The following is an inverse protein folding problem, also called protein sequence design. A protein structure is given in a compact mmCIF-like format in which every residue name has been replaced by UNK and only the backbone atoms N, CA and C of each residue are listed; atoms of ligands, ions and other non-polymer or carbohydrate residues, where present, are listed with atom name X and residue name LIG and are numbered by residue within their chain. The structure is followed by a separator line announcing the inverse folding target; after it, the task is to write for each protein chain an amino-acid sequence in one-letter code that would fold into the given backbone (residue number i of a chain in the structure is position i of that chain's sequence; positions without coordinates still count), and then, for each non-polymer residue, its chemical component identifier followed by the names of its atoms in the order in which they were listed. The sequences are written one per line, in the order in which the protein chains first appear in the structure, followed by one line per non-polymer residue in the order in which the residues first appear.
data_IF_614903759621
#
_entry.id   IF_614903759621
#
_cell.length_a   1.000
_cell.length_b   1.000
_cell.length_c   1.000
_cell.angle_alpha   90.00
_cell.angle_beta   90.00
_cell.angle_gamma   90.00
#
_symmetry.space_group_name_H-M   'P 1'
#
loop_
_entity.id
_entity.type
_entity.pdbx_description
1 polymer ?
#
# COMPACT_ATOMS: atom_id res chain seq x y z
N UNK A 1 -57.29 18.20 12.28
CA UNK A 1 -58.08 18.04 13.39
C UNK A 1 -57.10 18.11 15.00
N UNK A 2 -55.99 17.34 14.98
CA UNK A 2 -54.93 17.13 16.04
C UNK A 2 -54.34 18.56 16.19
N UNK A 3 -53.84 18.77 14.94
CA UNK A 3 -52.49 19.59 14.68
C UNK A 3 -52.96 21.29 15.67
N UNK A 4 -54.05 21.53 15.01
CA UNK A 4 -55.09 22.55 15.72
C UNK A 4 -55.01 22.70 17.13
N UNK A 5 -55.55 21.64 17.27
CA UNK A 5 -55.57 21.59 18.98
C UNK A 5 -54.41 22.17 19.61
N UNK A 6 -53.39 21.31 19.50
CA UNK A 6 -52.38 21.01 20.32
C UNK A 6 -51.64 22.80 19.57
N UNK A 7 -51.46 23.16 18.93
CA UNK A 7 -51.17 24.40 18.41
C UNK A 7 -52.33 25.67 19.45
N UNK A 8 -53.41 25.25 19.68
CA UNK A 8 -53.97 26.06 20.17
C UNK A 8 -53.49 26.09 22.07
N UNK A 9 -53.35 24.81 22.11
CA UNK A 9 -53.00 23.88 23.44
C UNK A 9 -51.68 24.89 23.81
N UNK A 10 -50.58 24.92 23.25
CA UNK A 10 -49.45 25.56 23.08
C UNK A 10 -49.55 27.29 23.45
N UNK A 11 -50.47 27.93 22.69
CA UNK A 11 -51.05 29.27 22.57
C UNK A 11 -51.62 29.99 23.97
N UNK A 12 -52.66 29.10 24.60
CA UNK A 12 -53.38 29.24 25.34
C UNK A 12 -52.04 28.60 26.94
N UNK A 13 -51.57 27.76 27.11
CA UNK A 13 -50.50 27.56 27.86
C UNK A 13 -48.72 27.94 27.46
N UNK A 14 -49.09 29.27 27.62
CA UNK A 14 -47.13 29.88 27.14
C UNK A 14 -46.28 29.44 28.02
N UNK A 15 -46.56 28.89 28.88
CA UNK A 15 -45.21 28.74 30.16
C UNK A 15 -45.14 27.11 29.74
N UNK A 16 -45.81 26.44 29.36
CA UNK A 16 -45.39 25.02 28.43
C UNK A 16 -44.71 25.01 27.49
N UNK A 17 -45.21 26.10 26.55
CA UNK A 17 -44.30 25.99 25.54
C UNK A 17 -43.13 26.58 25.57
N UNK A 18 -43.07 27.69 27.02
CA UNK A 18 -41.30 28.48 26.39
C UNK A 18 -41.01 26.91 27.34
N UNK A 19 -41.42 26.18 28.21
CA UNK A 19 -40.28 24.95 28.81
C UNK A 19 -40.14 24.07 27.53
N UNK A 20 -41.19 23.54 27.11
CA UNK A 20 -40.91 22.34 25.64
C UNK A 20 -39.67 23.33 25.13
N UNK A 21 -39.42 24.39 24.60
CA UNK A 21 -38.88 25.50 23.64
C UNK A 21 -37.25 25.10 24.39
N UNK A 22 -37.26 25.53 25.96
CA UNK A 22 -35.98 24.91 26.58
C UNK A 22 -35.52 23.94 26.73
N UNK A 23 -36.44 22.93 26.72
CA UNK A 23 -36.01 21.45 26.82
C UNK A 23 -35.49 20.82 25.26
N UNK A 24 -36.16 21.66 24.48
CA UNK A 24 -35.77 21.17 23.24
C UNK A 24 -34.06 22.26 22.38
N UNK A 25 -34.00 22.85 23.03
CA UNK A 25 -33.17 23.93 22.93
C UNK A 25 -31.79 23.64 23.55
N UNK A 26 -31.92 22.95 24.64
CA UNK A 26 -31.01 22.33 25.71
C UNK A 26 -30.78 20.99 24.92
N UNK A 27 -32.07 19.94 24.35
CA UNK A 27 -31.51 18.90 23.76
C UNK A 27 -30.17 19.21 22.87
N UNK A 28 -30.87 20.08 22.23
CA UNK A 28 -30.03 20.44 20.84
C UNK A 28 -28.32 21.13 21.47
N UNK A 29 -28.15 21.29 22.12
CA UNK A 29 -27.13 22.07 22.88
C UNK A 29 -26.24 20.57 23.41
N UNK A 30 -26.88 19.76 24.45
CA UNK A 30 -26.40 18.77 24.80
C UNK A 30 -25.44 17.82 23.48
N UNK A 31 -26.41 17.83 22.43
CA UNK A 31 -26.19 16.69 21.38
C UNK A 31 -25.58 17.73 19.95
N UNK A 32 -24.90 18.69 19.54
CA UNK A 32 -24.45 19.89 19.14
C UNK A 32 -23.20 19.20 18.70
N UNK A 33 -22.74 18.97 17.30
CA UNK A 33 -21.96 18.45 16.77
C UNK A 33 -20.43 19.06 17.68
N UNK A 34 -20.20 20.06 18.60
CA UNK A 34 -19.15 20.74 18.95
C UNK A 34 -18.77 19.91 20.44
N UNK A 35 -17.55 19.55 20.74
CA UNK A 35 -17.42 19.45 21.93
C UNK A 35 -17.74 20.87 22.52
N UNK A 36 -18.31 20.85 23.94
CA UNK A 36 -18.30 22.01 25.03
C UNK A 36 -17.57 21.45 25.78
N UNK A 37 -16.19 21.85 26.31
CA UNK A 37 -14.95 21.81 27.31
C UNK A 37 -16.01 23.08 28.82
N UNK A 38 -17.11 22.44 28.81
CA UNK A 38 -18.28 23.20 30.09
C UNK A 38 -18.38 22.19 30.95
N UNK A 39 -17.94 22.32 32.64
CA UNK A 39 -18.09 21.88 33.61
C UNK A 39 -19.34 21.39 34.15
N UNK A 40 -20.56 22.15 33.37
CA UNK A 40 -21.74 22.64 34.18
C UNK A 40 -23.15 21.60 32.80
N UNK A 41 -22.51 21.15 31.96
CA UNK A 41 -23.28 21.09 30.86
C UNK A 41 -22.93 19.83 29.94
N UNK A 42 -23.72 18.27 30.52
CA UNK A 42 -23.22 17.12 30.03
C UNK A 42 -23.16 17.44 28.29
N UNK A 43 -22.19 17.00 27.55
CA UNK A 43 -21.55 17.12 26.03
C UNK A 43 -22.18 15.19 25.76
N UNK A 44 -22.87 15.10 24.49
CA UNK A 44 -22.94 14.13 24.18
C UNK A 44 -22.80 14.28 22.77
N UNK A 45 -22.27 14.48 21.86
CA UNK A 45 -22.12 15.48 20.75
C UNK A 45 -22.47 14.16 19.66
N UNK A 46 -23.69 14.64 18.83
CA UNK A 46 -23.61 13.52 17.83
C UNK A 46 -21.96 13.39 16.72
N UNK A 47 -21.82 12.25 16.25
CA UNK A 47 -20.98 11.90 15.40
C UNK A 47 -21.40 12.71 14.56
N UNK A 48 -20.32 13.30 13.76
CA UNK A 48 -20.55 13.51 12.17
C UNK A 48 -19.10 13.70 11.93
N UNK A 49 -19.45 13.14 10.76
CA UNK A 49 -17.65 12.73 10.08
C UNK A 49 -17.57 13.76 8.90
N UNK A 50 -16.69 14.32 8.75
CA UNK A 50 -16.21 15.72 7.92
C UNK A 50 -16.21 14.63 6.01
N UNK A 51 -15.89 13.38 6.19
CA UNK A 51 -16.08 13.19 5.18
C UNK A 51 -17.16 12.14 5.73
N UNK A 52 -18.40 12.01 4.97
CA UNK A 52 -19.54 11.04 4.79
C UNK A 52 -18.60 10.02 4.41
N UNK A 53 -18.66 8.46 5.07
CA UNK A 53 -19.06 7.03 4.11
C UNK A 53 -19.94 7.11 3.29
N UNK A 54 -20.41 8.04 1.95
CA UNK A 54 -21.30 7.27 1.29
C UNK A 54 -20.66 6.14 0.00
N UNK A 55 -19.89 5.83 0.17
CA UNK A 55 -19.11 4.60 -0.73
C UNK A 55 -19.60 3.58 -0.25
N UNK A 56 -19.63 2.74 -1.41
CA UNK A 56 -20.05 0.93 -1.48
C UNK A 56 -19.24 0.12 -0.46
N UNK A 57 -19.26 -0.63 0.74
CA UNK A 57 -18.31 -1.40 1.22
C UNK A 57 -17.35 -2.10 0.52
N UNK A 58 -16.42 -1.59 -0.24
CA UNK A 58 -15.48 -2.36 -1.05
C UNK A 58 -14.47 -2.68 -0.79
N UNK A 59 -13.84 -3.87 -1.09
CA UNK A 59 -12.59 -4.47 -0.16
C UNK A 59 -11.98 -4.60 -1.47
N UNK A 60 -10.07 -4.55 -1.39
CA UNK A 60 -9.22 -5.00 -3.03
C UNK A 60 -8.87 -5.54 -2.32
N UNK A 61 -7.98 -6.80 -2.93
CA UNK A 61 -7.34 -7.78 -2.65
C UNK A 61 -6.46 -7.82 -4.30
N UNK A 62 -5.37 -7.55 -4.14
CA UNK A 62 -4.42 -7.74 -5.26
C UNK A 62 -3.30 -8.29 -5.32
N UNK A 63 -3.08 -8.99 -6.42
CA UNK A 63 -1.77 -9.83 -6.54
C UNK A 63 -0.64 -9.96 -7.73
N UNK A 64 0.68 -9.51 -6.95
CA UNK A 64 1.52 -9.47 -8.52
C UNK A 64 2.72 -10.74 -8.67
N UNK A 65 2.53 -10.83 -10.14
CA UNK A 65 3.11 -12.06 -10.61
C UNK A 65 4.38 -11.42 -11.75
N UNK A 66 5.28 -11.10 -11.14
CA UNK A 66 5.83 -10.32 -12.25
C UNK A 66 6.34 -11.18 -13.65
N UNK A 67 6.47 -10.35 -15.14
CA UNK A 67 7.09 -11.28 -15.98
C UNK A 67 5.32 -12.01 -17.12
N UNK A 68 4.80 -12.15 -16.11
CA UNK A 68 3.26 -13.03 -16.64
C UNK A 68 2.29 -12.14 -17.50
N UNK A 69 1.70 -12.66 -18.70
CA UNK A 69 0.61 -12.43 -19.67
C UNK A 69 -0.82 -12.50 -18.46
N UNK A 70 -1.39 -11.76 -19.16
CA UNK A 70 -3.15 -11.33 -18.18
C UNK A 70 -3.99 -12.61 -18.41
N UNK A 71 -3.41 -13.54 -19.61
CA UNK A 71 -3.63 -14.50 -19.58
C UNK A 71 -3.65 -15.66 -18.17
N UNK A 72 -2.38 -15.73 -18.27
CA UNK A 72 -1.47 -16.60 -17.15
C UNK A 72 -2.21 -16.02 -15.73
N UNK A 73 -2.17 -14.88 -16.02
CA UNK A 73 -2.67 -14.05 -14.48
C UNK A 73 -4.02 -14.26 -13.97
N UNK A 74 -5.20 -14.40 -15.03
CA UNK A 74 -6.07 -15.07 -15.50
C UNK A 74 -6.70 -16.24 -14.54
N UNK A 75 -5.66 -17.00 -15.43
CA UNK A 75 -6.04 -18.33 -15.06
C UNK A 75 -5.35 -19.23 -13.79
N UNK A 76 -4.03 -18.42 -13.23
CA UNK A 76 -3.44 -18.98 -12.19
C UNK A 76 -3.85 -18.29 -10.84
N UNK A 77 -4.17 -17.07 -10.91
CA UNK A 77 -4.38 -16.26 -10.02
C UNK A 77 -6.03 -15.54 -9.42
N UNK A 78 -6.11 -14.89 -10.54
CA UNK A 78 -7.58 -14.01 -10.35
C UNK A 78 -8.49 -14.78 -10.55
N UNK A 79 -8.67 -15.67 -11.12
CA UNK A 79 -10.07 -16.74 -11.47
C UNK A 79 -9.82 -17.67 -10.04
N UNK A 80 -8.79 -18.82 -9.59
CA UNK A 80 -8.86 -19.40 -8.38
C UNK A 80 -9.04 -18.55 -7.43
N UNK A 81 -8.55 -17.08 -7.07
CA UNK A 81 -8.92 -16.51 -6.23
C UNK A 81 -10.09 -16.36 -6.04
N UNK A 82 -10.60 -15.53 -7.25
CA UNK A 82 -12.44 -14.72 -7.00
C UNK A 82 -13.26 -16.12 -6.47
N UNK A 83 -13.37 -17.43 -7.00
CA UNK A 83 -13.95 -18.49 -6.83
C UNK A 83 -13.84 -18.75 -5.23
N UNK A 84 -12.46 -18.74 -4.85
CA UNK A 84 -12.45 -18.88 -3.54
C UNK A 84 -12.96 -17.48 -2.40
N UNK A 85 -13.09 -16.59 -3.10
CA UNK A 85 -13.66 -15.40 -2.46
C UNK A 85 -14.88 -15.03 -1.98
N UNK A 86 -16.18 -15.56 -3.53
CA UNK A 86 -17.57 -15.80 -3.38
C UNK A 86 -17.74 -16.72 -2.68
N UNK A 87 -17.24 -17.58 -1.53
CA UNK A 87 -18.11 -18.19 -0.27
C UNK A 87 -18.04 -17.03 0.75
N UNK A 88 -17.64 -15.72 1.07
CA UNK A 88 -17.46 -14.85 1.70
C UNK A 88 -19.20 -14.24 2.09
N UNK A 89 -19.18 -14.65 3.45
CA UNK A 89 -21.04 -14.32 3.57
C UNK A 89 -21.18 -12.67 3.31
N UNK A 90 -22.31 -12.17 3.16
CA UNK A 90 -22.84 -10.92 2.98
C UNK A 90 -22.03 -10.13 1.67
N UNK A 91 -21.18 -10.99 0.81
CA UNK A 91 -20.51 -10.41 -0.34
C UNK A 91 -21.65 -10.39 -1.68
N UNK A 92 -21.88 -9.24 -1.55
CA UNK A 92 -23.07 -9.00 -3.15
C UNK A 92 -22.62 -9.10 -4.61
N UNK A 93 -20.93 -8.65 -4.87
CA UNK A 93 -20.69 -9.03 -5.91
C UNK A 93 -19.09 -9.43 -5.85
N UNK A 94 -18.41 -9.65 -6.61
CA UNK A 94 -17.09 -9.71 -7.12
C UNK A 94 -16.59 -9.04 -8.48
N UNK A 95 -15.88 -8.18 -8.52
CA UNK A 95 -15.32 -7.59 -9.84
C UNK A 95 -13.77 -7.97 -9.79
N UNK A 96 -13.28 -8.68 -11.09
CA UNK A 96 -12.00 -8.90 -11.06
C UNK A 96 -11.62 -8.14 -12.49
N UNK A 97 -10.07 -7.71 -12.40
CA UNK A 97 -8.86 -7.47 -13.94
C UNK A 97 -7.49 -8.38 -13.61
N UNK A 98 -7.40 -8.37 -14.87
CA UNK A 98 -6.27 -9.33 -15.16
C UNK A 98 -5.39 -8.58 -15.55
N UNK A 99 -3.88 -8.09 -15.45
CA UNK A 99 -3.26 -7.36 -16.14
C UNK A 99 -2.05 -8.35 -16.52
N UNK A 100 -0.92 -7.39 -17.00
CA UNK A 100 0.31 -8.03 -17.26
C UNK A 100 1.04 -7.71 -15.91
N UNK A 101 1.46 -9.45 -15.02
CA UNK A 101 2.33 -8.97 -14.05
C UNK A 101 1.30 -9.09 -12.59
N UNK A 102 -0.20 -8.83 -12.78
CA UNK A 102 -0.89 -8.09 -11.63
C UNK A 102 -2.09 -9.07 -11.68
N UNK A 103 -2.86 -8.95 -10.89
CA UNK A 103 -4.07 -9.00 -10.74
C UNK A 103 -4.82 -8.19 -9.43
N UNK A 104 -6.21 -7.64 -9.76
CA UNK A 104 -6.82 -6.48 -8.82
C UNK A 104 -8.40 -7.34 -8.53
N UNK A 105 -8.67 -8.00 -7.20
CA UNK A 105 -10.09 -8.07 -7.25
C UNK A 105 -10.91 -7.32 -6.23
N UNK A 106 -11.86 -6.90 -6.53
CA UNK A 106 -12.64 -6.09 -5.87
C UNK A 106 -13.92 -7.01 -5.49
N UNK A 107 -13.93 -6.77 -4.18
CA UNK A 107 -14.65 -7.07 -3.25
C UNK A 107 -15.91 -6.54 -2.78
N UNK A 108 -17.34 -6.49 -3.28
CA UNK A 108 -18.49 -5.65 -2.94
C UNK A 108 -19.48 -6.14 -2.20
N UNK A 109 -19.55 -6.03 -0.81
CA UNK A 109 -19.89 -6.57 0.30
C UNK A 109 -21.50 -5.83 0.36
N UNK A 110 -23.08 -6.16 1.18
CA UNK A 110 -23.83 -5.61 1.34
C UNK A 110 -23.76 -4.40 2.59
N UNK A 111 -25.07 -3.53 2.11
CA UNK A 111 -24.70 -2.49 3.10
C UNK A 111 -24.54 -2.54 4.65
N UNK A 112 -25.48 -3.95 4.79
CA UNK A 112 -25.27 -3.66 6.18
C UNK A 112 -24.28 -4.66 6.82
N UNK A 113 -22.89 -5.40 6.35
CA UNK A 113 -21.92 -5.40 6.75
C UNK A 113 -21.04 -4.40 6.61
N UNK A 114 -20.48 -4.08 8.35
CA UNK A 114 -19.93 -3.38 8.78
C UNK A 114 -18.01 -4.11 8.16
N UNK A 115 -17.71 -2.87 7.78
CA UNK A 115 -16.02 -2.47 6.77
C UNK A 115 -15.12 -3.40 7.17
N UNK A 116 -14.77 -3.48 9.06
CA UNK A 116 -13.59 -4.24 9.21
C UNK A 116 -13.84 -5.77 9.18
N UNK A 117 -15.33 -6.14 9.68
CA UNK A 117 -15.73 -7.11 10.12
C UNK A 117 -15.14 -7.85 8.38
N UNK A 118 -15.82 -7.37 6.95
CA UNK A 118 -15.30 -7.54 6.05
C UNK A 118 -14.19 -7.84 5.25
N UNK A 119 -12.88 -6.84 5.83
CA UNK A 119 -11.73 -7.02 5.52
C UNK A 119 -11.27 -8.30 6.83
N UNK A 120 -11.93 -8.68 7.96
CA UNK A 120 -11.84 -9.93 8.53
C UNK A 120 -11.68 -10.98 7.65
N UNK A 121 -12.86 -11.01 7.13
CA UNK A 121 -13.50 -12.26 6.65
C UNK A 121 -12.52 -12.79 5.15
N UNK A 122 -12.10 -11.53 4.70
CA UNK A 122 -11.22 -12.16 3.39
C UNK A 122 -10.07 -12.26 4.16
N UNK A 123 -9.28 -11.49 5.32
CA UNK A 123 -7.86 -11.86 5.51
C UNK A 123 -7.44 -13.60 6.15
N UNK A 124 -9.26 -14.31 6.90
CA UNK A 124 -9.19 -15.49 6.93
C UNK A 124 -9.08 -16.33 5.94
N UNK A 125 -9.95 -15.81 4.94
CA UNK A 125 -10.23 -16.53 3.62
C UNK A 125 -8.84 -16.93 3.09
N UNK A 126 -8.06 -15.59 2.94
CA UNK A 126 -6.85 -15.62 2.40
C UNK A 126 -5.42 -16.82 2.93
N UNK A 127 -6.09 -16.45 4.14
CA UNK A 127 -4.72 -17.34 5.45
C UNK A 127 -5.03 -18.57 5.28
N UNK A 128 -6.58 -19.42 4.72
CA UNK A 128 -7.14 -20.52 5.14
C UNK A 128 -7.18 -20.84 3.31
N UNK A 129 -6.55 -20.69 2.16
CA UNK A 129 -6.09 -20.76 1.00
C UNK A 129 -5.42 -22.32 0.81
N UNK A 130 -5.98 -23.23 0.11
CA UNK A 130 -4.94 -24.68 0.11
C UNK A 130 -3.56 -24.30 -0.72
N UNK A 131 -2.63 -25.61 -0.18
CA UNK A 131 -1.42 -25.14 -0.51
C UNK A 131 -1.35 -25.64 -1.82
N UNK A 132 -1.09 -24.99 -2.57
CA UNK A 132 -0.99 -24.78 -3.99
C UNK A 132 -1.62 -25.00 -5.00
N UNK A 133 -2.82 -23.75 -4.62
CA UNK A 133 -4.00 -23.16 -5.10
C UNK A 133 -3.12 -21.90 -5.80
N UNK A 134 -2.47 -21.52 -5.34
CA UNK A 134 -1.13 -20.15 -6.53
C UNK A 134 -0.15 -20.68 -7.00
N UNK A 135 0.55 -19.93 -7.47
CA UNK A 135 1.62 -20.53 -7.76
C UNK A 135 2.85 -20.30 -6.92
N UNK A 136 3.75 -20.91 -6.85
CA UNK A 136 4.92 -20.82 -5.60
C UNK A 136 5.49 -19.10 -5.61
N UNK A 137 5.16 -18.55 -4.21
CA UNK A 137 5.78 -17.22 -4.17
C UNK A 137 4.99 -16.28 -4.24
N UNK A 138 3.54 -16.52 -4.69
CA UNK A 138 2.85 -15.08 -5.19
C UNK A 138 2.21 -15.49 -3.77
N UNK A 139 1.68 -13.97 -3.09
CA UNK A 139 1.08 -13.84 -2.24
C UNK A 139 -0.01 -12.77 -2.36
N UNK A 140 -1.30 -13.22 -2.82
CA UNK A 140 -2.58 -12.09 -2.18
C UNK A 140 -2.19 -11.04 -1.24
N UNK A 141 -2.57 -10.00 -1.57
CA UNK A 141 -2.43 -8.56 -0.41
C UNK A 141 -3.85 -8.33 -0.83
N UNK A 142 -4.65 -7.69 0.74
CA UNK A 142 -5.53 -7.17 1.11
C UNK A 142 -5.13 -5.56 0.78
N UNK A 143 -6.14 -4.41 0.04
CA UNK A 143 -5.68 -3.24 0.29
C UNK A 143 -5.77 -2.49 1.58
N UNK A 144 -5.64 -1.37 1.15
CA UNK A 144 -5.61 -0.37 2.70
C UNK A 144 -6.71 -0.63 2.69
N UNK A 145 -7.01 0.51 4.09
CA UNK A 145 -8.36 0.41 4.92
C UNK A 145 -9.29 1.36 4.65
N UNK A 146 -9.42 1.73 3.48
CA UNK A 146 -9.59 3.32 2.85
C UNK A 146 -10.72 3.23 2.03
N UNK A 147 -12.02 4.43 2.00
CA UNK A 147 -11.95 4.59 0.65
C UNK A 147 -11.37 5.37 -0.06
N UNK A 148 -12.30 5.34 -1.74
CA UNK A 148 -11.61 6.52 -2.44
C UNK A 148 -11.63 7.89 -1.59
N UNK A 149 -12.96 7.93 -0.83
CA UNK A 149 -12.89 10.00 -0.51
C UNK A 149 -12.00 9.90 0.50
N UNK A 150 -11.35 8.87 1.21
CA UNK A 150 -10.02 9.28 2.08
C UNK A 150 -8.83 9.70 1.73
N UNK A 151 -8.73 9.39 0.33
CA UNK A 151 -7.77 10.56 -0.51
C UNK A 151 -7.62 11.88 -0.70
N UNK A 152 -7.40 12.25 0.69
CA UNK A 152 -7.42 13.80 1.49
C UNK A 152 -6.35 14.70 0.48
N UNK A 153 -5.26 14.56 0.14
CA UNK A 153 -3.77 15.10 0.24
C UNK A 153 -3.33 14.65 -0.98
N UNK A 154 -3.04 15.74 -2.14
CA UNK A 154 -2.53 15.21 -3.47
C UNK A 154 -1.02 16.21 -3.46
N UNK A 155 0.14 15.84 -3.36
CA UNK A 155 1.16 16.68 -3.27
C UNK A 155 2.07 15.93 -4.55
N UNK A 156 3.13 17.11 -5.01
CA UNK A 156 3.87 16.73 -6.01
C UNK A 156 5.47 17.12 -5.55
N UNK A 157 6.55 16.32 -6.30
CA UNK A 157 7.90 16.78 -6.35
C UNK A 157 7.87 17.06 -7.87
N UNK A 158 8.41 18.00 -7.69
CA UNK A 158 9.07 19.06 -8.71
C UNK A 158 10.20 19.52 -8.89
N UNK A 159 10.87 20.04 -9.87
CA UNK A 159 11.94 20.76 -9.57
C UNK A 159 10.94 22.27 -10.32
N UNK A 160 11.91 23.28 -9.66
CA UNK A 160 11.81 24.86 -9.91
C UNK A 160 12.56 25.43 -10.35
N UNK A 161 12.09 26.45 -11.40
CA UNK A 161 13.32 27.47 -11.34
C UNK A 161 13.68 28.73 -10.52
N UNK A 162 14.48 29.74 -10.89
CA UNK A 162 14.28 30.56 -9.75
C UNK A 162 13.20 31.28 -10.21
N UNK A 163 12.07 31.68 -10.62
CA UNK A 163 11.09 32.21 -10.99
C UNK A 163 9.87 31.50 -9.90
N UNK A 164 10.11 30.35 -9.70
CA UNK A 164 9.22 29.24 -9.13
C UNK A 164 8.40 28.30 -10.32
N UNK A 165 8.99 28.74 -11.28
CA UNK A 165 7.88 27.51 -12.78
C UNK A 165 8.46 26.26 -12.25
N UNK A 166 7.57 25.72 -12.34
CA UNK A 166 7.69 24.20 -12.35
C UNK A 166 8.48 23.76 -13.72
N UNK A 167 9.40 22.83 -13.56
CA UNK A 167 10.61 22.55 -14.63
C UNK A 167 10.94 21.05 -14.55
N UNK A 168 11.14 20.38 -15.99
CA UNK A 168 11.50 19.25 -16.01
C UNK A 168 13.04 19.52 -15.76
N UNK A 169 13.88 18.40 -15.95
CA UNK A 169 15.70 18.37 -15.11
C UNK A 169 16.04 17.60 -14.05
N UNK A 170 15.15 17.54 -13.08
CA UNK A 170 15.53 16.50 -12.23
C UNK A 170 15.58 15.24 -12.39
N UNK A 171 16.89 14.20 -11.81
CA UNK A 171 16.57 13.26 -12.50
C UNK A 171 14.80 12.33 -11.52
N UNK A 172 13.94 11.75 -12.84
CA UNK A 172 13.25 11.12 -12.04
C UNK A 172 13.04 10.40 -11.11
N UNK A 173 14.18 9.45 -11.74
CA UNK A 173 14.44 8.43 -10.16
C UNK A 173 14.80 8.71 -8.82
N UNK A 174 15.84 9.86 -8.71
CA UNK A 174 15.95 10.30 -7.54
C UNK A 174 14.87 11.21 -6.92
N UNK A 175 13.96 11.63 -7.81
CA UNK A 175 12.78 12.65 -7.17
C UNK A 175 11.55 11.36 -6.57
N UNK A 176 11.93 10.05 -7.34
CA UNK A 176 11.11 9.15 -6.96
C UNK A 176 11.71 8.22 -5.56
N UNK A 177 12.99 8.11 -5.20
CA UNK A 177 13.35 7.60 -4.30
C UNK A 177 13.20 8.43 -3.28
N UNK A 178 13.45 10.01 -3.11
CA UNK A 178 13.06 10.78 -1.96
C UNK A 178 11.76 10.33 -1.75
N UNK A 179 10.72 10.20 -2.63
CA UNK A 179 9.11 10.00 -2.57
C UNK A 179 8.73 9.19 -1.41
N UNK A 180 9.44 7.85 -1.60
CA UNK A 180 9.69 6.31 -1.68
C UNK A 180 9.94 6.45 -0.20
N UNK A 181 11.39 7.24 -0.58
CA UNK A 181 12.09 6.39 1.46
C UNK A 181 12.48 7.60 2.39
N UNK A 182 11.58 8.48 2.05
CA UNK A 182 11.70 10.15 3.05
C UNK A 182 10.12 10.64 2.48
N UNK A 183 9.47 10.60 2.13
CA UNK A 183 8.39 11.84 2.07
C UNK A 183 7.04 10.56 2.88
N UNK A 184 7.20 9.56 2.11
CA UNK A 184 6.44 8.61 2.30
C UNK A 184 6.65 8.13 3.41
N UNK A 185 7.23 7.86 4.38
CA UNK A 185 7.94 7.59 5.85
C UNK A 185 7.53 8.98 6.43
N UNK A 186 7.93 10.18 5.74
CA UNK A 186 7.39 10.96 7.00
C UNK A 186 5.66 11.28 6.96
N UNK A 187 4.85 11.10 6.01
CA UNK A 187 3.81 10.92 5.96
C UNK A 187 3.02 10.23 6.52
N UNK A 188 3.59 8.55 6.19
CA UNK A 188 2.83 7.86 6.94
C UNK A 188 2.86 7.93 8.48
N UNK A 189 3.91 8.39 8.89
CA UNK A 189 3.94 8.51 10.73
C UNK A 189 2.47 9.06 11.26
N UNK A 190 1.78 10.51 10.23
CA UNK A 190 0.82 11.20 10.81
C UNK A 190 -0.27 10.28 11.27
N UNK A 191 -1.28 10.74 12.07
CA UNK A 191 -1.84 10.05 12.60
C UNK A 191 -2.90 10.06 11.76
N UNK A 192 -3.93 8.36 11.43
CA UNK A 192 -5.00 8.54 11.02
C UNK A 192 -4.73 8.36 9.41
N UNK A 193 -3.19 8.28 8.87
CA UNK A 193 -2.97 7.81 7.18
C UNK A 193 -3.23 6.47 7.54
N UNK A 194 -3.25 5.90 6.25
CA UNK A 194 -3.54 4.45 6.34
C UNK A 194 -2.52 4.01 5.44
N UNK A 195 -2.23 4.73 4.49
CA UNK A 195 -1.14 4.84 3.14
C UNK A 195 -0.94 5.52 2.51
N UNK A 196 0.33 6.28 2.00
CA UNK A 196 1.03 7.12 1.19
C UNK A 196 1.46 6.58 -0.34
N UNK A 197 0.89 6.62 -0.98
CA UNK A 197 0.92 6.03 -2.36
C UNK A 197 1.48 6.96 -3.59
N UNK A 198 2.41 6.73 -4.30
CA UNK A 198 3.73 6.82 -4.83
C UNK A 198 2.92 6.90 -6.27
N UNK A 199 3.23 8.31 -7.05
CA UNK A 199 2.68 8.36 -8.19
C UNK A 199 3.48 8.90 -9.37
N UNK A 200 4.05 8.11 -10.37
CA UNK A 200 5.13 8.73 -11.61
C UNK A 200 6.50 8.23 -11.25
N UNK A 201 7.64 8.90 -11.61
CA UNK A 201 8.98 8.78 -11.65
C UNK A 201 9.48 7.43 -11.63
N UNK A 202 10.41 6.72 -11.99
CA UNK A 202 11.06 5.88 -11.95
C UNK A 202 11.59 4.68 -10.72
N UNK A 203 11.10 4.02 -9.88
CA UNK A 203 11.51 3.35 -8.79
C UNK A 203 12.83 2.60 -9.26
N UNK A 204 13.71 2.83 -8.60
CA UNK A 204 15.45 2.40 -8.69
C UNK A 204 15.44 1.10 -8.93
N UNK A 205 16.28 0.39 -9.46
CA UNK A 205 16.44 -1.11 -8.99
C UNK A 205 18.66 -1.54 -9.30
N UNK A 206 18.44 -2.44 -8.73
CA UNK A 206 19.84 -3.10 -9.41
C UNK A 206 19.45 -3.46 -10.85
N UNK A 207 20.25 -3.81 -11.89
CA UNK A 207 20.11 -3.88 -13.37
C UNK A 207 21.68 -4.87 -13.41
N UNK A 208 21.47 -6.49 -14.07
CA UNK A 208 22.10 -7.47 -14.17
C UNK A 208 22.08 -7.37 -15.61
N UNK A 209 22.59 -7.02 -16.31
CA UNK A 209 22.64 -6.86 -18.26
C UNK A 209 23.77 -8.14 -18.47
N UNK A 210 23.22 -9.51 -18.64
CA UNK A 210 24.19 -10.70 -19.37
C UNK A 210 24.19 -10.66 -20.37
N UNK A 211 25.86 -10.95 -20.62
CA UNK A 211 25.96 -11.28 -21.82
C UNK A 211 26.22 -12.51 -22.60
N UNK A 212 24.91 -12.99 -23.37
CA UNK A 212 24.74 -14.28 -23.79
C UNK A 212 26.27 -15.29 -24.27
N UNK A 213 26.83 -14.47 -25.03
CA UNK A 213 28.39 -14.80 -25.40
C UNK A 213 29.21 -15.02 -24.17
N UNK A 214 29.73 -14.25 -23.59
CA UNK A 214 30.54 -14.02 -22.27
C UNK A 214 29.40 -16.00 -21.72
N UNK A 215 28.27 -16.01 -21.66
CA UNK A 215 27.41 -17.22 -20.94
C UNK A 215 28.18 -18.24 -21.02
N UNK A 216 28.05 -18.15 -22.36
CA UNK A 216 27.95 -19.44 -23.39
C UNK A 216 29.72 -19.97 -24.06
N UNK A 217 30.97 -18.79 -23.66
CA UNK A 217 32.16 -19.04 -23.29
C UNK A 217 31.96 -19.87 -22.24
N UNK A 218 31.82 -19.50 -20.89
CA UNK A 218 32.03 -20.12 -19.28
C UNK A 218 30.75 -20.54 -19.00
N UNK A 219 30.23 -21.99 -20.24
CA UNK A 219 29.29 -22.32 -20.29
C UNK A 219 28.63 -22.20 -18.94
N UNK A 220 27.55 -21.01 -18.68
CA UNK A 220 26.99 -20.73 -17.34
C UNK A 220 25.36 -20.41 -17.87
N UNK A 221 24.64 -20.80 -16.95
CA UNK A 221 23.17 -20.93 -17.45
C UNK A 221 22.54 -19.37 -16.66
N UNK A 222 21.69 -18.99 -17.28
CA UNK A 222 20.94 -17.86 -16.53
C UNK A 222 20.37 -18.05 -15.19
N UNK A 223 20.11 -19.32 -14.83
CA UNK A 223 19.91 -19.62 -13.84
C UNK A 223 20.90 -19.80 -12.55
N UNK A 224 21.83 -20.29 -13.22
CA UNK A 224 22.98 -19.86 -12.11
C UNK A 224 23.71 -18.79 -12.18
N UNK A 225 23.14 -17.99 -12.70
CA UNK A 225 23.80 -16.22 -12.49
C UNK A 225 22.40 -15.80 -11.39
N UNK A 226 21.18 -16.04 -11.73
CA UNK A 226 19.79 -15.71 -11.04
C UNK A 226 20.14 -16.39 -9.39
N UNK A 227 20.82 -17.49 -9.32
CA UNK A 227 20.97 -18.18 -7.78
C UNK A 227 22.05 -17.54 -7.41
N UNK A 228 23.24 -16.86 -8.15
CA UNK A 228 23.94 -16.39 -7.78
C UNK A 228 24.21 -15.24 -6.63
N UNK A 229 23.56 -13.89 -7.63
CA UNK A 229 22.70 -12.99 -7.21
C UNK A 229 21.83 -12.89 -5.83
N UNK A 230 20.97 -13.47 -6.14
CA UNK A 230 20.35 -14.33 -5.09
C UNK A 230 20.96 -14.64 -3.59
N UNK A 231 21.74 -15.71 -3.50
CA UNK A 231 22.69 -15.91 -2.41
C UNK A 231 23.34 -15.06 -2.21
N UNK A 232 23.73 -14.08 -2.99
CA UNK A 232 24.85 -13.11 -2.36
C UNK A 232 24.20 -11.64 -1.40
N UNK A 233 23.15 -12.09 -1.72
CA UNK A 233 22.72 -10.88 -0.47
C UNK A 233 21.57 -11.83 0.43
N UNK A 234 22.56 -11.68 1.39
CA UNK A 234 21.76 -13.08 2.90
C UNK A 234 22.82 -12.97 4.03
N UNK A 235 22.56 -12.55 4.92
CA UNK A 235 23.24 -12.12 6.08
C UNK A 235 23.12 -13.91 6.99
N UNK A 236 24.29 -14.38 7.22
CA UNK A 236 24.22 -15.74 7.67
C UNK A 236 24.93 -15.47 9.12
N UNK A 237 24.13 -15.75 10.06
CA UNK A 237 23.88 -16.12 11.53
C UNK A 237 24.73 -17.49 11.21
N UNK A 238 25.84 -17.06 12.68
CA UNK A 238 27.12 -18.05 12.86
C UNK A 238 26.82 -18.19 14.51
N UNK A 239 26.98 -19.51 15.16
CA UNK A 239 27.28 -19.90 16.73
C UNK A 239 28.07 -19.03 17.10
N UNK A 240 28.00 -19.40 18.47
CA UNK A 240 29.18 -18.03 19.26
C UNK A 240 30.72 -18.90 19.69
N UNK A 241 31.62 -17.92 19.71
CA UNK A 241 32.48 -18.57 20.01
C UNK A 241 32.85 -18.27 20.98
N UNK A 242 33.15 -19.43 21.82
CA UNK A 242 33.95 -18.56 23.28
C UNK A 242 35.43 -18.51 23.38
N UNK A 243 36.07 -17.37 23.82
CA UNK A 243 37.90 -17.47 23.86
C UNK A 243 38.07 -16.47 24.87
N UNK A 244 38.64 -17.16 25.71
CA UNK A 244 39.17 -16.84 27.44
C UNK A 244 38.05 -16.32 28.04
N UNK A 245 37.01 -16.82 27.94
CA UNK A 245 36.12 -16.85 28.93
C UNK A 245 35.18 -15.39 28.34
N UNK A 246 35.36 -15.00 27.03
CA UNK A 246 34.42 -14.13 26.53
C UNK A 246 33.55 -14.82 25.17
N UNK A 247 32.05 -14.55 24.90
CA UNK A 247 31.64 -14.78 23.80
C UNK A 247 31.67 -14.22 23.03
N UNK A 248 32.20 -14.60 22.22
CA UNK A 248 31.53 -13.60 20.49
C UNK A 248 31.05 -14.28 19.94
N UNK A 249 29.86 -13.42 19.53
CA UNK A 249 28.77 -13.85 18.48
C UNK A 249 29.47 -13.15 16.77
N UNK A 250 29.80 -14.77 15.67
CA UNK A 250 30.17 -15.00 14.40
C UNK A 250 28.90 -14.42 13.53
N UNK A 251 29.16 -13.32 13.18
CA UNK A 251 28.27 -13.26 11.53
C UNK A 251 28.81 -13.21 10.79
N UNK A 252 27.99 -13.57 9.87
CA UNK A 252 28.45 -13.34 8.23
C UNK A 252 27.67 -12.63 7.71
N UNK A 253 28.34 -10.72 7.42
CA UNK A 253 27.28 -10.05 6.73
C UNK A 253 27.73 -10.25 5.26
N UNK A 254 26.91 -10.47 4.73
CA UNK A 254 26.38 -10.84 2.95
C UNK A 254 25.01 -9.89 2.33
N UNK A 255 24.56 -9.11 3.24
CA UNK A 255 23.96 -8.08 2.80
C UNK A 255 24.53 -6.98 1.44
N UNK A 256 23.83 -6.74 0.17
CA UNK A 256 24.53 -5.92 -0.72
C UNK A 256 24.20 -5.16 -0.24
N UNK A 257 25.24 -3.80 -0.10
CA UNK A 257 25.46 -2.47 0.02
C UNK A 257 25.66 -1.63 -0.94
N UNK A 258 26.42 -2.04 -1.75
CA UNK A 258 26.97 -1.31 -3.30
C UNK A 258 27.17 -2.43 -4.60
N UNK A 259 26.80 -1.44 -5.73
CA UNK A 259 26.88 -2.14 -7.00
C UNK A 259 28.31 -3.20 -6.95
N UNK A 260 29.32 -2.71 -6.39
CA UNK A 260 30.77 -3.60 -5.89
C UNK A 260 30.05 -5.17 -5.91
N UNK A 261 29.21 -5.39 -4.33
CA UNK A 261 29.36 -6.47 -3.81
C UNK A 261 28.35 -7.70 -4.98
N UNK A 262 27.72 -7.18 -5.97
CA UNK A 262 26.82 -7.67 -6.75
C UNK A 262 27.90 -8.58 -8.32
N UNK A 263 28.69 -7.39 -8.45
CA UNK A 263 29.39 -7.57 -9.30
C UNK A 263 30.16 -8.35 -8.64
N UNK A 264 31.36 -8.80 -7.30
CA UNK A 264 32.08 -9.50 -7.25
C UNK A 264 31.04 -11.33 -6.50
N UNK A 265 29.33 -11.33 -7.21
CA UNK A 265 29.52 -12.58 -6.10
C UNK A 265 29.68 -13.36 -7.26
N UNK A 266 30.23 -14.46 -6.80
CA UNK A 266 30.55 -15.67 -7.70
C UNK A 266 29.52 -16.60 -8.39
N UNK A 267 29.74 -16.99 -9.39
CA UNK A 267 28.45 -17.79 -10.07
C UNK A 267 28.64 -18.98 -10.30
N UNK A 268 30.26 -19.31 -10.18
CA UNK A 268 30.91 -20.64 -10.89
C UNK A 268 32.10 -20.32 -9.72
N UNK A 269 32.60 -21.65 -10.30
CA UNK A 269 34.10 -21.72 -10.19
C UNK A 269 34.87 -22.62 -10.94
N UNK A 270 35.80 -22.60 -11.64
CA UNK A 270 36.43 -23.54 -12.54
C UNK A 270 37.94 -23.35 -12.36
N UNK A 271 38.74 -24.76 -12.62
CA UNK A 271 40.02 -24.68 -12.43
C UNK A 271 40.73 -24.10 -11.34
N UNK A 272 39.87 -23.93 -9.88
CA UNK A 272 40.74 -22.55 -8.87
C UNK A 272 40.30 -21.43 -9.32
N UNK A 273 39.50 -20.76 -10.24
CA UNK A 273 39.55 -19.43 -10.69
C UNK A 273 37.74 -19.05 -10.28
N UNK A 274 37.38 -18.49 -10.05
CA UNK A 274 35.90 -18.11 -9.29
C UNK A 274 35.55 -17.35 -10.57
N UNK A 275 34.03 -17.67 -11.29
CA UNK A 275 33.95 -16.62 -12.23
C UNK A 275 32.88 -15.68 -11.42
N UNK A 276 32.99 -14.40 -11.75
CA UNK A 276 31.92 -13.33 -10.98
C UNK A 276 31.31 -12.64 -11.85
N UNK A 277 30.20 -12.39 -11.41
CA UNK A 277 28.96 -11.97 -12.56
C UNK A 277 29.66 -10.55 -12.90
N UNK A 278 30.57 -10.09 -12.79
CA UNK A 278 31.24 -8.94 -13.69
C UNK A 278 31.67 -9.13 -14.66
N UNK A 279 32.16 -10.80 -14.73
CA UNK A 279 33.09 -11.49 -15.74
C UNK A 279 32.49 -11.67 -17.03
N UNK A 280 30.83 -11.99 -16.80
CA UNK A 280 29.44 -12.18 -17.69
C UNK A 280 28.62 -11.50 -17.45
N UNK A 281 28.44 -10.33 -17.17
CA UNK A 281 27.07 -9.12 -16.82
C UNK A 281 27.82 -8.07 -16.51
N UNK A 282 27.33 -6.95 -17.10
CA UNK A 282 27.16 -5.64 -16.29
C UNK A 282 26.37 -5.44 -15.41
N UNK A 283 26.68 -4.82 -14.30
CA UNK A 283 26.11 -4.46 -13.39
C UNK A 283 25.91 -3.03 -13.08
N UNK A 284 24.21 -2.49 -12.63
CA UNK A 284 23.97 -1.17 -12.68
C UNK A 284 22.85 -0.66 -12.30
N UNK A 285 22.93 0.56 -11.40
CA UNK A 285 21.07 1.32 -11.33
C UNK A 285 20.92 1.73 -12.64
N UNK A 286 19.42 0.94 -12.62
CA UNK A 286 18.32 1.53 -13.63
C UNK A 286 17.17 1.89 -12.81
N UNK A 287 16.36 2.34 -13.94
CA UNK A 287 15.12 2.14 -14.16
C UNK A 287 14.05 1.14 -13.85
N UNK A 288 13.02 0.63 -13.00
CA UNK A 288 12.10 -0.05 -13.02
C UNK A 288 11.29 -0.13 -14.23
N UNK A 289 10.53 -1.03 -14.82
CA UNK A 289 9.74 -0.78 -15.83
C UNK A 289 8.23 0.20 -15.19
N UNK A 290 7.66 1.43 -15.74
CA UNK A 290 7.22 1.58 -15.41
C UNK A 290 5.56 1.88 -15.86
N UNK A 291 4.56 2.12 -15.29
CA UNK A 291 3.22 2.24 -15.92
C UNK A 291 2.42 3.15 -15.75
N UNK A 292 2.87 4.20 -15.19
CA UNK A 292 2.32 5.48 -15.40
C UNK A 292 3.09 6.91 -15.47
N UNK A 293 2.78 7.85 -15.65
CA UNK A 293 3.32 9.08 -15.55
C UNK A 293 2.39 10.41 -15.02
N UNK A 294 3.24 11.11 -14.26
CA UNK A 294 2.42 12.37 -14.07
C UNK A 294 3.01 13.55 -14.23
N UNK A 295 2.13 14.18 -15.10
CA UNK A 295 2.62 15.53 -15.25
C UNK A 295 1.94 16.81 -14.75
N UNK A 296 3.02 17.61 -14.41
CA UNK A 296 2.31 18.86 -14.31
C UNK A 296 2.89 20.08 -14.82
N UNK A 297 1.94 20.95 -15.18
CA UNK A 297 2.61 22.32 -16.14
C UNK A 297 3.56 21.86 -17.68
N UNK A 298 2.99 20.77 -18.09
CA UNK A 298 3.86 20.11 -19.35
C UNK A 298 5.37 19.69 -18.73
N UNK A 299 5.74 19.13 -17.50
CA UNK A 299 6.98 18.85 -16.72
C UNK A 299 6.54 17.62 -16.25
N UNK A 300 7.58 16.15 -16.16
CA UNK A 300 7.05 15.24 -15.56
C UNK A 300 7.41 15.42 -14.58
N UNK A 301 6.66 14.92 -13.31
CA UNK A 301 6.94 15.02 -11.64
C UNK A 301 6.58 13.67 -11.41
N UNK A 302 7.16 13.39 -9.93
CA UNK A 302 6.17 12.38 -9.04
C UNK A 302 5.70 12.94 -7.82
N UNK A 303 4.46 12.20 -7.36
CA UNK A 303 3.86 12.61 -7.23
C UNK A 303 3.22 11.45 -5.59
N UNK A 304 2.69 12.13 -4.56
CA UNK A 304 2.27 11.28 -3.73
C UNK A 304 0.74 11.44 -3.23
N UNK A 305 0.11 9.93 -3.29
CA UNK A 305 -1.42 10.38 -2.35
C UNK A 305 -1.61 10.11 -1.08
N UNK A 306 -1.71 11.30 -0.12
CA UNK A 306 -2.19 10.50 1.27
C UNK A 306 -3.40 10.18 1.43
N UNK A 307 -3.74 9.10 1.84
CA UNK A 307 -5.05 8.11 2.05
C UNK A 307 -5.23 7.82 3.47
N UNK A 308 -6.39 8.23 3.84
CA UNK A 308 -7.24 8.41 5.58
C UNK A 308 -7.42 6.85 5.64
N UNK A 309 -7.41 6.24 6.89
CA UNK A 309 -8.28 5.60 7.52
C UNK A 309 -9.43 5.58 7.40
N UNK A 310 -10.69 4.76 7.40
CA UNK A 310 -11.58 4.74 7.60
C UNK A 310 -11.88 5.04 9.20
N UNK A 311 -11.24 4.42 10.26
CA UNK A 311 -11.54 4.74 11.69
C UNK A 311 -11.33 6.36 11.87
N UNK A 312 -10.64 6.95 11.36
CA UNK A 312 -9.93 8.33 11.64
C UNK A 312 -10.97 9.40 11.01
N UNK A 313 -11.66 9.25 10.19
CA UNK A 313 -12.84 10.24 9.20
C UNK A 313 -14.00 10.22 10.16
#
# INVERSE_FOLDING_TARGET
FMLNKAIKFLIENKLVAVLLLMLFVGWGIIHAPFKWDSAMLPSSPVAVDAIPDIGENQQIVFTEWAGRSPQDIEDQITYPLTTSLLGIPGVRTIRSSSMFGFSSIYIIFEEDVEFYWSRSRILEKLSSLSPGLLPEGVNPKLGPDATALGQIFWYTLEGRDLDGKVTGGWDLNELRSIQDFYVKYALSAADGVSEVASIGGFVQEYQVDVDPELMRQYGISLREVVEAVRSSNRDIGAQTLEINQAEYLVRGLGYVENLTDIENAVVASEAYTAIRVKDIARVHLGPAPRRGILDKEGAEVVGGVVVLSLIHI
#
